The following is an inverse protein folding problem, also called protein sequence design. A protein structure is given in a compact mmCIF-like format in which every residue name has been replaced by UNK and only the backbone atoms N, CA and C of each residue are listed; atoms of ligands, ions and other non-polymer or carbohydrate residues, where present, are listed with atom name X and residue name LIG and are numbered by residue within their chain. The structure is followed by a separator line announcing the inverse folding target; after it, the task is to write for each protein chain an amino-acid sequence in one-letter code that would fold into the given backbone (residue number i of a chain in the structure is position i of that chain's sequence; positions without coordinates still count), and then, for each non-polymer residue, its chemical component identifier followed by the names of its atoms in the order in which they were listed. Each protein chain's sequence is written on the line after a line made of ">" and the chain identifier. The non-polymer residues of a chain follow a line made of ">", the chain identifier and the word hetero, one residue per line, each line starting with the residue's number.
data_IF_915823364109
#
_entry.id   IF_915823364109
#
_cell.length_a   1.000
_cell.length_b   1.000
_cell.length_c   1.000
_cell.angle_alpha   90.00
_cell.angle_beta   90.00
_cell.angle_gamma   90.00
#
_symmetry.space_group_name_H-M   'P 1'
#
loop_
_entity.id
_entity.type
_entity.pdbx_description
1 polymer ?
#
# COMPACT_ATOMS: atom_id res chain seq x y z
N UNK A 1 25.47 2.43 -17.92
CA UNK A 1 24.49 3.04 -17.34
C UNK A 1 26.23 3.06 -15.68
N UNK A 2 26.87 3.83 -14.90
CA UNK A 2 27.43 3.67 -13.96
C UNK A 2 26.61 3.48 -12.30
N UNK A 3 26.97 2.03 -12.06
CA UNK A 3 25.85 2.22 -10.31
C UNK A 3 26.41 3.10 -9.78
N UNK A 4 25.64 4.15 -8.24
CA UNK A 4 26.53 5.07 -7.49
C UNK A 4 25.87 4.38 -6.55
N UNK A 5 26.47 4.54 -5.30
CA UNK A 5 25.88 4.34 -3.26
C UNK A 5 25.67 6.12 -3.73
N UNK A 6 24.08 6.26 -2.60
CA UNK A 6 24.10 7.45 -2.59
C UNK A 6 23.19 7.69 -1.07
N UNK A 7 23.74 8.07 0.15
CA UNK A 7 22.92 8.25 1.28
C UNK A 7 21.69 8.15 1.62
N UNK A 8 21.24 7.35 2.34
CA UNK A 8 19.81 7.56 2.79
C UNK A 8 19.31 9.11 2.83
N UNK A 9 19.96 9.97 3.75
CA UNK A 9 19.92 11.44 4.07
C UNK A 9 20.20 12.33 3.16
N UNK A 10 20.97 12.01 1.52
CA UNK A 10 20.88 12.75 0.93
C UNK A 10 19.89 12.01 -0.50
N UNK A 11 19.56 11.19 -0.67
CA UNK A 11 18.01 11.11 -1.47
C UNK A 11 16.52 11.17 -0.81
N UNK A 12 16.50 11.48 0.35
CA UNK A 12 15.89 12.17 1.36
C UNK A 12 15.58 13.19 0.98
N UNK A 13 16.39 14.23 1.43
CA UNK A 13 16.68 15.69 0.85
C UNK A 13 16.47 16.04 -0.36
N UNK A 14 16.92 15.42 -1.00
CA UNK A 14 16.40 15.31 -2.76
C UNK A 14 15.11 15.26 -2.73
N UNK A 15 13.85 14.38 -2.35
CA UNK A 15 13.31 13.83 -2.72
C UNK A 15 12.10 15.20 -1.82
N UNK A 16 12.67 16.18 -0.60
CA UNK A 16 11.91 16.68 0.09
C UNK A 16 11.90 18.17 -0.90
N UNK A 17 13.53 18.66 -1.13
CA UNK A 17 13.41 19.62 -1.81
C UNK A 17 12.83 19.61 -3.38
N UNK A 18 12.56 18.33 -4.14
CA UNK A 18 11.73 18.86 -5.12
C UNK A 18 10.36 18.80 -4.67
N UNK A 19 9.99 18.10 -4.12
CA UNK A 19 8.43 18.64 -3.83
C UNK A 19 8.08 19.95 -3.06
N UNK A 20 9.36 20.41 -2.26
CA UNK A 20 8.67 21.84 -1.74
C UNK A 20 8.70 22.52 -3.17
N UNK A 21 9.74 22.37 -4.15
CA UNK A 21 9.89 23.05 -5.22
C UNK A 21 8.95 22.99 -6.32
N UNK A 22 7.84 22.27 -5.39
CA UNK A 22 6.13 22.07 -6.57
C UNK A 22 5.38 22.82 -5.64
N UNK A 23 5.94 22.77 -4.48
CA UNK A 23 4.92 23.94 -3.63
C UNK A 23 4.25 22.95 -2.47
N UNK A 24 4.55 21.95 -2.19
CA UNK A 24 4.10 21.22 -0.96
C UNK A 24 4.99 22.08 0.41
N UNK A 25 4.29 21.70 1.71
CA UNK A 25 4.51 21.91 2.97
C UNK A 25 5.79 21.20 3.03
N UNK A 26 7.08 21.52 3.83
CA UNK A 26 8.16 20.88 4.78
C UNK A 26 7.52 19.44 5.42
N UNK A 27 6.80 19.49 5.71
CA UNK A 27 6.25 18.26 6.73
C UNK A 27 5.72 17.16 5.53
N UNK A 28 4.66 17.70 4.76
CA UNK A 28 4.48 17.20 3.31
C UNK A 28 5.44 16.31 2.74
N UNK A 29 6.42 16.88 2.67
CA UNK A 29 7.28 16.36 1.74
C UNK A 29 8.16 15.78 2.40
N UNK A 30 8.66 15.83 3.79
CA UNK A 30 9.30 14.63 4.07
C UNK A 30 8.17 13.41 5.13
N UNK A 31 7.02 13.42 4.87
CA UNK A 31 6.44 12.28 5.03
C UNK A 31 6.62 11.56 3.59
N UNK A 32 6.06 12.45 2.30
CA UNK A 32 6.58 11.24 1.20
C UNK A 32 8.23 11.00 1.43
N UNK A 33 9.15 11.33 2.05
CA UNK A 33 10.42 11.17 1.52
C UNK A 33 11.12 10.09 2.00
N UNK A 34 10.43 10.13 3.65
CA UNK A 34 10.75 8.87 4.20
C UNK A 34 10.31 8.04 3.95
N UNK A 35 8.74 7.69 3.35
CA UNK A 35 8.39 6.31 2.69
C UNK A 35 8.64 6.08 1.36
N UNK A 36 9.19 7.12 1.09
CA UNK A 36 9.59 6.44 -0.78
C UNK A 36 11.49 5.83 -0.38
N UNK A 37 12.13 6.47 0.63
CA UNK A 37 13.21 5.85 1.05
C UNK A 37 13.19 4.58 1.62
N UNK A 38 12.48 4.16 2.74
CA UNK A 38 11.70 2.93 3.13
C UNK A 38 11.53 1.80 2.29
N UNK A 39 10.74 2.36 1.12
CA UNK A 39 10.48 1.38 -0.03
C UNK A 39 11.81 1.11 -0.98
N UNK A 40 12.89 1.73 -1.09
CA UNK A 40 13.86 1.03 -1.49
C UNK A 40 14.65 0.99 -0.98
N UNK A 41 14.87 1.31 0.67
CA UNK A 41 15.96 0.53 1.51
C UNK A 41 15.31 -0.97 1.78
N UNK A 42 13.96 -1.32 1.68
CA UNK A 42 13.74 -2.25 1.78
C UNK A 42 13.09 -3.46 0.59
N UNK A 43 14.04 -2.69 -0.63
CA UNK A 43 13.85 -3.41 -1.60
C UNK A 43 12.74 -3.43 -2.81
N UNK A 44 11.61 -2.70 -2.30
CA UNK A 44 10.15 -2.20 -2.95
C UNK A 44 10.57 -1.25 -4.00
N UNK A 45 11.62 -1.51 -5.04
CA UNK A 45 12.19 -0.32 -5.61
C UNK A 45 11.19 -0.30 -6.39
N UNK A 46 9.30 -0.63 -6.48
CA UNK A 46 8.37 0.09 -7.31
C UNK A 46 7.66 1.07 -6.59
N UNK A 47 7.89 1.67 -5.66
CA UNK A 47 7.15 2.34 -4.83
C UNK A 47 8.43 3.10 -3.81
N UNK A 48 9.65 3.35 -4.49
CA UNK A 48 10.27 4.08 -4.12
C UNK A 48 10.43 5.54 -4.78
N UNK A 49 12.01 5.97 -5.12
CA UNK A 49 12.51 7.02 -5.91
C UNK A 49 11.75 7.23 -6.98
N UNK A 50 12.04 5.54 -7.79
CA UNK A 50 11.48 5.44 -8.93
C UNK A 50 9.87 6.45 -9.51
N UNK A 51 9.07 6.55 -7.91
CA UNK A 51 7.66 7.22 -8.41
C UNK A 51 7.68 8.84 -8.33
N UNK A 52 8.79 9.30 -7.71
CA UNK A 52 8.71 10.94 -8.00
C UNK A 52 8.27 11.73 -9.07
N UNK A 53 8.26 11.15 -9.98
CA UNK A 53 7.96 11.53 -11.45
C UNK A 53 6.20 12.04 -11.10
N UNK A 54 5.59 11.05 -10.74
CA UNK A 54 4.34 11.20 -10.49
C UNK A 54 3.38 11.84 -9.62
N UNK A 55 4.40 11.73 -8.18
CA UNK A 55 4.08 12.86 -6.98
C UNK A 55 4.11 14.47 -7.66
N UNK A 56 5.44 14.26 -8.44
CA UNK A 56 5.80 15.98 -8.60
C UNK A 56 4.60 16.16 -9.57
N UNK A 57 3.82 15.41 -10.50
CA UNK A 57 2.63 15.95 -11.78
C UNK A 57 1.66 16.12 -11.08
N UNK A 58 1.29 15.09 -10.01
CA UNK A 58 0.02 15.30 -9.15
C UNK A 58 -0.10 16.68 -8.40
N UNK A 59 0.97 17.17 -7.41
CA UNK A 59 1.13 18.69 -6.80
C UNK A 59 0.95 19.57 -8.12
N UNK A 60 1.77 19.49 -9.06
CA UNK A 60 1.89 20.22 -9.93
C UNK A 60 0.74 20.72 -10.73
N UNK A 61 -0.29 19.45 -11.19
CA UNK A 61 -1.52 19.37 -11.85
C UNK A 61 -2.95 20.20 -10.48
N UNK A 62 -2.32 20.13 -9.40
CA UNK A 62 -3.28 20.69 -8.46
C UNK A 62 -4.52 19.52 -8.76
N UNK A 63 -4.07 18.15 -8.94
CA UNK A 63 -4.87 17.07 -8.41
C UNK A 63 -4.36 16.28 -7.31
N UNK A 64 -3.67 16.84 -6.56
CA UNK A 64 -3.25 16.12 -4.83
C UNK A 64 -2.99 17.62 -4.43
N UNK A 65 -3.28 17.94 -3.47
CA UNK A 65 -3.47 18.77 -2.79
C UNK A 65 -1.92 19.07 -2.08
N UNK A 66 -2.05 20.51 -2.20
CA UNK A 66 -0.08 20.73 -1.52
C UNK A 66 -0.18 20.91 -0.50
N UNK A 67 -1.37 21.63 0.44
CA UNK A 67 -1.48 22.00 1.93
C UNK A 67 -2.45 21.29 2.25
N UNK A 68 -2.47 21.56 3.88
CA UNK A 68 -3.79 21.30 4.25
C UNK A 68 -3.94 20.03 5.54
N UNK A 69 -4.72 19.81 6.68
CA UNK A 69 -4.33 18.61 7.17
C UNK A 69 -5.57 18.07 7.02
N UNK A 70 -5.35 16.48 6.98
CA UNK A 70 -6.33 15.75 7.63
C UNK A 70 -7.52 15.85 8.69
N UNK A 71 -8.57 15.86 8.57
CA UNK A 71 -9.79 15.69 9.45
C UNK A 71 -10.34 14.57 10.19
N UNK A 72 -10.79 14.27 11.00
CA UNK A 72 -11.78 13.50 12.11
C UNK A 72 -12.64 14.01 12.05
N UNK A 73 -13.81 13.39 11.01
CA UNK A 73 -15.29 13.60 10.62
C UNK A 73 -16.03 12.97 11.72
N UNK A 74 -16.14 11.55 12.14
CA UNK A 74 -16.73 10.54 13.09
C UNK A 74 -15.45 9.69 13.87
N UNK A 75 -15.79 9.88 15.19
CA UNK A 75 -15.18 8.70 15.82
C UNK A 75 -15.35 8.48 17.30
N UNK A 76 -15.41 7.23 17.72
CA UNK A 76 -16.02 6.03 18.56
C UNK A 76 -14.20 5.87 19.45
N UNK A 77 -14.26 5.52 20.50
CA UNK A 77 -13.45 4.76 21.48
C UNK A 77 -12.58 4.36 20.58
N UNK A 78 -12.99 3.57 19.72
CA UNK A 78 -12.38 2.14 19.00
C UNK A 78 -12.18 2.55 17.67
N UNK A 79 -12.80 3.86 17.51
CA UNK A 79 -12.67 3.65 15.57
C UNK A 79 -12.75 5.24 15.29
N UNK A 80 -12.78 5.57 13.99
CA UNK A 80 -12.84 6.99 13.21
C UNK A 80 -13.04 7.15 11.68
N UNK A 81 -13.32 7.70 11.45
CA UNK A 81 -13.64 8.15 9.83
C UNK A 81 -12.74 9.94 9.80
N UNK A 82 -11.60 9.67 8.61
CA UNK A 82 -10.92 10.65 8.13
C UNK A 82 -11.29 11.44 6.53
N UNK A 83 -11.17 12.61 6.85
CA UNK A 83 -11.23 13.27 5.49
C UNK A 83 -10.16 13.42 5.58
N UNK A 84 -8.85 12.50 4.20
CA UNK A 84 -7.68 13.48 3.95
C UNK A 84 -7.49 14.39 3.30
N UNK A 85 -8.32 15.07 2.73
CA UNK A 85 -8.38 16.55 2.14
C UNK A 85 -7.36 16.43 0.96
N UNK A 86 -7.93 15.37 0.70
CA UNK A 86 -6.63 15.01 -0.79
C UNK A 86 -5.32 15.54 -0.87
N UNK A 87 -4.97 15.04 0.13
CA UNK A 87 -3.38 14.93 0.84
C UNK A 87 -2.22 14.22 0.28
N UNK A 88 -1.46 14.64 0.06
CA UNK A 88 -0.29 12.84 -0.02
C UNK A 88 -0.53 11.80 0.89
N UNK A 89 -0.87 10.92 0.10
CA UNK A 89 -0.89 9.67 0.85
C UNK A 89 -0.51 9.40 2.07
N UNK A 90 0.94 9.20 2.16
CA UNK A 90 2.14 9.25 3.26
C UNK A 90 1.61 10.55 4.35
N UNK A 91 0.91 11.74 4.14
CA UNK A 91 0.63 12.59 5.19
C UNK A 91 -0.88 11.67 5.88
N UNK A 92 -1.60 11.43 4.97
CA UNK A 92 -2.91 10.86 5.49
C UNK A 92 -2.73 9.95 6.02
N UNK A 93 -2.02 8.78 5.54
CA UNK A 93 -1.44 7.70 6.47
C UNK A 93 -0.17 7.41 7.80
N UNK A 94 -0.05 8.32 7.97
CA UNK A 94 1.11 8.78 9.29
C UNK A 94 -0.20 9.45 10.07
N UNK A 95 -1.05 10.15 9.66
CA UNK A 95 -2.16 10.47 10.51
C UNK A 95 -3.33 9.72 11.25
N UNK A 96 -3.52 8.78 10.21
CA UNK A 96 -4.19 7.99 10.81
C UNK A 96 -4.04 6.60 11.35
N UNK A 97 -2.37 6.44 11.33
CA UNK A 97 -2.07 4.87 11.69
C UNK A 97 -1.80 5.74 13.26
N UNK A 98 -1.22 6.84 13.01
CA UNK A 98 -1.10 7.71 14.74
C UNK A 98 -1.89 7.55 15.78
N UNK A 99 -3.44 7.98 14.93
CA UNK A 99 -5.04 7.59 15.40
C UNK A 99 -5.30 6.49 15.91
N UNK A 100 -4.96 5.22 14.88
CA UNK A 100 -5.52 3.66 15.66
C UNK A 100 -4.34 4.11 16.57
N UNK A 101 -3.08 3.86 16.79
CA UNK A 101 -2.00 3.61 17.79
C UNK A 101 -2.53 3.92 19.20
N UNK A 102 -3.30 5.70 18.86
CA UNK A 102 -3.70 6.17 20.40
C UNK A 102 -4.76 5.43 20.93
N UNK A 103 -5.43 4.91 19.78
CA UNK A 103 -7.04 4.75 20.03
C UNK A 103 -6.82 2.74 21.27
N UNK A 104 -5.91 2.12 20.30
CA UNK A 104 -5.47 1.04 20.81
C UNK A 104 -4.89 1.28 21.83
N UNK A 105 -4.13 2.16 22.65
CA UNK A 105 -3.47 2.41 23.70
C UNK A 105 -4.60 2.63 24.73
N UNK A 106 -5.85 2.93 24.56
CA UNK A 106 -6.60 3.23 25.53
C UNK A 106 -7.54 2.70 25.38
N UNK A 107 -8.45 1.93 24.70
CA UNK A 107 -9.31 0.57 24.29
C UNK A 107 -8.93 -0.39 24.11
N UNK A 108 -7.95 -1.12 23.45
CA UNK A 108 -7.10 -2.09 23.36
C UNK A 108 -7.04 -2.22 21.93
N UNK A 109 -7.97 -1.82 20.91
CA UNK A 109 -7.54 -1.70 19.43
C UNK A 109 -8.30 0.06 19.00
N UNK A 110 -7.82 0.16 18.04
CA UNK A 110 -8.01 1.60 16.87
C UNK A 110 -8.37 1.03 15.49
N UNK A 111 -9.64 0.86 15.25
CA UNK A 111 -9.72 0.93 13.25
C UNK A 111 -9.98 2.21 13.08
N UNK A 112 -9.27 2.45 11.75
CA UNK A 112 -9.25 4.33 10.69
C UNK A 112 -9.36 3.79 10.05
N UNK A 113 -9.94 4.61 9.00
CA UNK A 113 -10.62 4.59 7.74
C UNK A 113 -10.42 6.25 7.16
N UNK A 114 -9.75 6.23 5.74
CA UNK A 114 -9.89 7.62 5.38
C UNK A 114 -9.98 7.84 3.81
N UNK A 115 -11.09 8.74 3.61
CA UNK A 115 -10.95 8.61 2.16
C UNK A 115 -10.87 9.71 1.97
N UNK A 116 -10.40 10.34 0.62
CA UNK A 116 -9.78 11.82 0.17
C UNK A 116 -8.18 11.57 0.30
N UNK A 117 -7.99 10.60 0.31
CA UNK A 117 -6.25 10.31 -0.11
C UNK A 117 -5.94 9.56 -1.62
N UNK A 118 -4.53 9.99 -1.60
CA UNK A 118 -3.86 9.75 -2.46
C UNK A 118 -2.46 8.37 -2.51
N UNK A 119 -2.17 8.14 -3.24
CA UNK A 119 -1.02 7.32 -3.18
C UNK A 119 0.20 7.35 -2.39
N UNK A 120 -0.28 6.30 -1.08
CA UNK A 120 1.17 6.61 0.04
C UNK A 120 2.39 5.48 0.52
N UNK A 121 3.07 5.01 -1.22
CA UNK A 121 3.79 4.43 -1.06
C UNK A 121 3.79 3.09 -0.52
N UNK A 122 4.55 2.25 0.42
CA UNK A 122 4.49 0.77 0.61
C UNK A 122 3.67 0.85 2.36
N UNK A 123 2.76 0.08 2.08
CA UNK A 123 1.98 -0.56 2.89
C UNK A 123 2.49 -0.87 4.65
N UNK A 124 3.75 -1.90 4.16
CA UNK A 124 4.26 -2.12 5.48
C UNK A 124 4.85 -1.22 6.25
N UNK A 125 5.21 0.44 5.42
CA UNK A 125 5.31 1.52 6.41
C UNK A 125 4.75 1.76 7.15
N UNK A 126 3.80 2.09 7.51
CA UNK A 126 2.32 2.40 8.26
C UNK A 126 2.31 1.21 9.19
N UNK A 127 2.46 -0.31 8.52
CA UNK A 127 2.22 -0.79 9.83
C UNK A 127 3.30 -1.15 10.27
N UNK A 128 4.31 -1.00 10.19
CA UNK A 128 5.38 -1.10 11.31
C UNK A 128 5.81 0.01 12.20
N UNK A 129 4.96 1.22 12.08
CA UNK A 129 4.75 2.36 13.01
C UNK A 129 4.17 1.77 14.27
N UNK A 130 3.41 0.46 14.61
CA UNK A 130 2.73 0.34 15.78
C UNK A 130 3.74 -0.72 16.25
N UNK A 131 4.79 -1.42 15.71
CA UNK A 131 5.54 -1.61 16.66
C UNK A 131 6.53 -1.13 17.47
N UNK A 132 6.79 0.19 17.11
CA UNK A 132 7.71 0.99 18.37
C UNK A 132 6.79 0.92 19.64
N UNK A 133 5.37 0.89 19.56
CA UNK A 133 4.72 0.93 20.44
C UNK A 133 3.87 -0.46 21.03
N UNK A 134 4.80 -1.19 20.82
CA UNK A 134 4.64 -3.08 20.54
C UNK A 134 3.48 -3.45 20.34
N UNK A 135 2.79 -2.85 19.67
CA UNK A 135 1.84 -3.43 19.10
C UNK A 135 1.77 -3.61 17.78
N UNK A 136 0.73 -4.25 17.44
CA UNK A 136 -0.11 -5.26 16.24
C UNK A 136 -0.32 -4.46 15.61
N UNK A 137 0.33 -3.59 14.04
CA UNK A 137 -0.39 -2.44 12.99
C UNK A 137 -0.87 -3.28 11.93
N UNK A 138 -1.62 -2.92 11.19
CA UNK A 138 -2.06 -3.09 9.62
C UNK A 138 -2.64 -2.29 9.02
N UNK A 139 -2.20 -1.89 7.54
CA UNK A 139 -2.24 -1.32 6.72
C UNK A 139 -2.89 -1.44 5.22
N UNK A 140 -4.09 -1.16 4.43
CA UNK A 140 -4.56 -1.62 3.81
C UNK A 140 -4.77 0.02 2.86
N UNK A 141 -5.04 -0.30 1.47
CA UNK A 141 -5.47 0.81 0.61
C UNK A 141 -6.33 -0.18 -1.29
N UNK A 142 -7.10 0.86 -1.21
CA UNK A 142 -7.70 0.23 -2.81
C UNK A 142 -6.55 1.03 -3.74
N UNK A 143 -6.84 0.73 -5.34
CA UNK A 143 -6.01 1.55 -5.96
C UNK A 143 -6.38 1.85 -7.23
N UNK A 144 -6.29 2.23 -8.36
CA UNK A 144 -6.82 2.26 -9.47
C UNK A 144 -6.79 0.55 -10.30
N UNK A 145 -7.97 0.54 -10.80
CA UNK A 145 -8.49 -0.99 -11.46
C UNK A 145 -7.31 -1.66 -12.43
N UNK A 146 -6.28 -2.31 -12.19
CA UNK A 146 -5.82 -2.90 -12.63
C UNK A 146 -5.71 -4.17 -13.04
N UNK A 147 -6.42 -5.10 -11.58
CA UNK A 147 -6.72 -6.55 -11.60
C UNK A 147 -8.21 -6.90 -12.26
N UNK A 148 -7.94 -8.57 -12.74
CA UNK A 148 -8.94 -8.96 -13.18
C UNK A 148 -9.80 -9.54 -12.50
N UNK A 149 -10.99 -9.87 -11.71
CA UNK A 149 -11.22 -10.57 -11.34
C UNK A 149 -11.33 -12.05 -11.58
N UNK A 150 -11.56 -13.09 -10.99
CA UNK A 150 -11.58 -14.80 -11.07
C UNK A 150 -12.50 -14.52 -11.88
N UNK A 151 -12.13 -15.27 -12.86
CA UNK A 151 -13.59 -15.30 -14.31
C UNK A 151 -13.72 -13.95 -15.22
N UNK A 152 -13.40 -12.54 -14.37
CA UNK A 152 -13.69 -11.90 -15.62
C UNK A 152 -12.73 -11.58 -16.64
N UNK A 153 -12.44 -10.74 -17.30
CA UNK A 153 -11.68 -10.13 -19.12
C UNK A 153 -11.62 -8.32 -18.81
N UNK A 154 -11.98 -7.85 -17.42
CA UNK A 154 -11.78 -6.01 -17.37
C UNK A 154 -11.13 -6.39 -16.17
N UNK A 155 -10.12 -4.84 -15.67
CA UNK A 155 -9.63 -4.41 -15.09
C UNK A 155 -10.84 -3.78 -13.86
N UNK A 156 -10.87 -4.38 -12.74
CA UNK A 156 -12.55 -3.89 -12.09
C UNK A 156 -11.72 -3.27 -10.45
N UNK A 157 -10.70 -4.05 -10.35
CA UNK A 157 -9.66 -4.31 -8.71
C UNK A 157 -8.69 -3.46 -8.58
N UNK A 158 -7.96 -2.71 -8.27
CA UNK A 158 -6.45 -2.66 -8.24
C UNK A 158 -5.60 -3.38 -7.19
N UNK A 159 -4.59 -3.37 -6.83
CA UNK A 159 -3.15 -4.19 -6.79
C UNK A 159 -3.89 -4.22 -5.17
N UNK A 160 -4.54 -3.28 -4.43
CA UNK A 160 -4.92 -3.53 -3.16
C UNK A 160 -4.44 -4.40 -2.23
N UNK A 161 -3.55 -3.91 -1.71
CA UNK A 161 -2.34 -4.48 -0.77
C UNK A 161 -2.91 -4.23 0.38
N UNK A 162 -2.37 -5.45 1.57
CA UNK A 162 -2.60 -5.90 2.58
C UNK A 162 -1.32 -6.03 3.36
N UNK A 163 -1.32 -5.26 4.53
CA UNK A 163 0.19 -5.30 5.49
C UNK A 163 -0.25 -5.91 6.55
N UNK A 164 0.29 -6.39 7.55
CA UNK A 164 0.06 -6.94 8.88
C UNK A 164 1.68 -6.90 9.39
N UNK A 165 2.41 -6.01 10.63
CA UNK A 165 3.11 -6.36 11.26
C UNK A 165 3.10 -6.66 13.22
N UNK A 166 3.45 -7.86 13.29
CA UNK A 166 3.38 -8.18 14.86
C UNK A 166 4.49 -8.10 15.69
N UNK A 167 4.98 -7.56 16.51
CA UNK A 167 6.38 -7.79 17.55
C UNK A 167 6.15 -8.82 18.15
N UNK A 168 7.83 -9.25 18.16
CA UNK A 168 8.33 -10.47 18.69
C UNK A 168 9.22 -10.18 19.29
N UNK A 169 10.21 -10.75 20.78
CA UNK A 169 11.48 -10.60 21.69
C UNK A 169 12.36 -10.22 20.47
N UNK A 170 13.03 -9.02 22.00
CA UNK A 170 14.45 -8.61 21.54
C UNK A 170 14.78 -7.67 20.00
N UNK A 171 12.99 -6.93 19.58
CA UNK A 171 13.30 -6.56 18.79
C UNK A 171 12.97 -6.89 17.45
N UNK A 172 12.59 -8.20 17.41
CA UNK A 172 12.48 -8.63 16.05
C UNK A 172 10.59 -8.89 16.18
N UNK A 173 10.60 -8.94 14.47
CA UNK A 173 8.94 -9.02 13.98
C UNK A 173 8.51 -10.00 13.27
N UNK A 174 7.54 -10.04 13.14
CA UNK A 174 6.96 -10.23 11.15
C UNK A 174 6.32 -9.50 10.65
N UNK A 175 6.80 -8.97 9.22
CA UNK A 175 6.07 -8.04 8.64
C UNK A 175 5.77 -8.43 7.23
N UNK A 176 4.36 -8.79 6.80
CA UNK A 176 3.71 -9.10 5.86
C UNK A 176 3.70 -7.69 5.14
N UNK A 177 3.89 -7.31 3.70
CA UNK A 177 3.49 -6.95 3.26
C UNK A 177 3.45 -6.97 1.78
N UNK A 178 2.41 -7.45 0.82
CA UNK A 178 1.80 -7.83 -0.16
C UNK A 178 0.48 -7.44 -0.74
N UNK A 179 0.84 -7.38 -2.25
CA UNK A 179 -0.22 -6.97 -2.91
C UNK A 179 -1.16 -8.38 -3.10
N UNK A 180 -2.56 -7.81 -3.69
CA UNK A 180 -3.68 -9.02 -3.60
C UNK A 180 -3.66 -9.38 -5.03
N UNK A 181 -2.17 -8.91 -5.56
CA UNK A 181 -2.11 -9.28 -7.02
C UNK A 181 -0.94 -10.26 -7.22
N UNK A 182 -1.21 -11.03 -8.12
CA UNK A 182 -0.03 -12.09 -8.23
C UNK A 182 0.93 -11.65 -8.51
N UNK A 183 1.04 -10.20 -9.04
CA UNK A 183 2.56 -9.22 -9.07
C UNK A 183 2.34 -7.76 -9.11
N UNK A 184 3.38 -7.06 -8.95
CA UNK A 184 3.25 -5.48 -9.38
C UNK A 184 3.38 -5.11 -10.22
N UNK A 185 2.44 -4.47 -11.32
CA UNK A 185 2.54 -3.86 -12.13
C UNK A 185 3.73 -3.43 -13.17
N UNK A 186 4.67 -2.57 -12.33
CA UNK A 186 6.10 -2.11 -12.53
C UNK A 186 6.81 -3.23 -13.18
N UNK A 187 6.74 -4.74 -12.59
CA UNK A 187 7.65 -5.86 -12.85
C UNK A 187 7.22 -6.26 -14.18
N UNK A 188 6.03 -6.10 -14.60
CA UNK A 188 5.50 -6.49 -15.75
C UNK A 188 5.99 -4.92 -16.88
N UNK A 189 5.89 -3.99 -16.88
CA UNK A 189 6.39 -3.05 -17.48
C UNK A 189 8.03 -3.30 -17.72
N UNK A 190 8.74 -3.79 -16.45
CA UNK A 190 10.04 -4.01 -16.88
C UNK A 190 10.20 -5.01 -17.63
N UNK A 191 9.60 -6.55 -17.42
CA UNK A 191 9.47 -7.78 -18.56
C UNK A 191 9.47 -6.94 -20.09
N UNK A 192 8.54 -6.13 -19.95
CA UNK A 192 8.29 -5.51 -21.82
C UNK A 192 9.50 -4.66 -21.90
N UNK A 193 9.97 -3.96 -21.19
CA UNK A 193 10.65 -2.81 -21.75
C UNK A 193 12.15 -3.61 -21.90
N UNK A 194 12.42 -4.95 -21.19
CA UNK A 194 13.50 -5.90 -21.21
C UNK A 194 13.27 -7.20 -22.98
N UNK A 195 12.16 -7.30 -23.28
CA UNK A 195 11.93 -8.30 -24.24
C UNK A 195 11.45 -9.40 -23.92
N UNK A 196 11.15 -9.32 -22.55
CA UNK A 196 11.58 -11.08 -21.71
C UNK A 196 10.18 -11.00 -21.40
N UNK A 197 9.57 -12.73 -21.60
CA UNK A 197 7.83 -13.13 -21.01
C UNK A 197 8.02 -12.83 -19.77
N UNK A 198 7.34 -12.81 -19.19
CA UNK A 198 6.63 -12.85 -17.73
C UNK A 198 5.92 -14.26 -17.49
N UNK A 199 6.46 -14.74 -16.02
CA UNK A 199 5.87 -15.78 -15.67
C UNK A 199 4.21 -16.26 -15.58
N UNK A 200 3.66 -17.70 -16.26
CA UNK A 200 2.49 -17.54 -16.32
C UNK A 200 1.82 -17.52 -15.08
N UNK A 201 0.73 -16.77 -14.88
CA UNK A 201 -0.27 -16.70 -13.97
C UNK A 201 0.01 -14.96 -13.23
N UNK A 202 0.90 -14.20 -13.62
CA UNK A 202 0.77 -12.74 -13.67
C UNK A 202 -0.27 -11.83 -14.26
N UNK A 203 -0.41 -12.33 -15.37
CA UNK A 203 -1.25 -11.64 -15.99
C UNK A 203 -1.96 -12.31 -17.09
N UNK A 204 -3.45 -11.92 -17.82
CA UNK A 204 -4.23 -12.29 -18.66
C UNK A 204 -4.30 -11.54 -19.74
N UNK A 205 -4.36 -11.54 -21.24
CA UNK A 205 -5.26 -10.97 -22.25
C UNK A 205 -6.30 -10.24 -22.07
N UNK A 206 -6.20 -9.35 -23.00
CA UNK A 206 -7.94 -8.59 -23.37
C UNK A 206 -9.01 -9.72 -23.18
N UNK A 207 -8.87 -10.79 -23.29
CA UNK A 207 -10.03 -11.97 -23.39
C UNK A 207 -10.16 -12.57 -22.16
N UNK A 208 -9.26 -12.25 -21.10
CA UNK A 208 -9.26 -12.73 -19.61
C UNK A 208 -8.19 -14.09 -19.88
N UNK A 209 -7.47 -14.31 -20.81
CA UNK A 209 -7.00 -15.78 -20.60
C UNK A 209 -5.39 -15.42 -20.11
N UNK A 210 -4.74 -16.38 -19.24
CA UNK A 210 -3.69 -16.28 -19.00
C UNK A 210 -2.73 -15.78 -20.09
N UNK A 211 -1.60 -15.00 -19.95
CA UNK A 211 -0.23 -15.14 -20.88
C UNK A 211 0.67 -14.71 -20.35
N UNK A 212 2.18 -14.93 -21.11
CA UNK A 212 3.76 -14.57 -20.67
C UNK A 212 4.03 -13.79 -21.28
N UNK A 213 2.99 -12.83 -22.36
CA UNK A 213 3.55 -11.66 -23.29
C UNK A 213 2.77 -10.86 -22.58
N UNK A 214 3.85 -9.92 -22.02
CA UNK A 214 3.74 -8.31 -21.17
C UNK A 214 2.86 -7.82 -21.65
N UNK A 215 2.85 -7.44 -22.91
CA UNK A 215 2.36 -6.45 -24.16
C UNK A 215 0.42 -7.08 -23.96
N UNK A 216 0.73 -7.98 -23.94
CA UNK A 216 -1.28 -8.34 -23.67
C UNK A 216 -1.73 -8.10 -22.39
N UNK A 217 -1.17 -8.54 -21.38
CA UNK A 217 -1.30 -7.56 -20.56
C UNK A 217 -1.71 -6.39 -19.68
N UNK A 218 -0.28 -5.69 -20.52
CA UNK A 218 -0.32 -4.08 -20.75
C UNK A 218 -1.54 -3.13 -21.45
N UNK A 219 -1.74 -3.99 -22.63
CA UNK A 219 -2.53 -3.20 -23.61
C UNK A 219 -4.01 -4.33 -23.52
N UNK A 220 -5.27 -3.80 -22.97
CA UNK A 220 -6.03 -4.22 -22.42
C UNK A 220 -6.48 -5.52 -21.71
N UNK A 221 -5.72 -6.42 -21.50
CA UNK A 221 -5.59 -7.31 -20.29
C UNK A 221 -5.80 -6.81 -19.07
N UNK A 222 -4.55 -7.26 -18.18
CA UNK A 222 -4.76 -7.26 -17.01
C UNK A 222 -4.09 -7.83 -15.68
N UNK A 223 -3.54 -7.61 -14.43
CA UNK A 223 -2.62 -8.33 -13.79
C UNK A 223 -3.93 -9.68 -13.49
N UNK A 224 -3.46 -10.47 -12.69
CA UNK A 224 -4.25 -11.29 -12.00
C UNK A 224 -4.45 -11.31 -10.40
N UNK A 225 -5.26 -12.22 -9.66
CA UNK A 225 -5.04 -11.85 -8.25
C UNK A 225 -4.21 -13.23 -7.78
N UNK A 226 -3.29 -13.32 -6.65
CA UNK A 226 -2.31 -14.12 -6.25
C UNK A 226 -2.91 -15.44 -6.13
N UNK A 227 -2.75 -16.10 -6.47
CA UNK A 227 -2.90 -17.33 -7.03
C UNK A 227 -3.18 -17.67 -8.19
N UNK A 228 -3.17 -16.80 -9.39
CA UNK A 228 -3.63 -16.87 -10.49
C UNK A 228 -5.25 -17.10 -11.12
N UNK A 229 -4.68 -18.43 -11.64
CA UNK A 229 -5.81 -19.17 -11.89
C UNK A 229 -6.57 -19.77 -11.28
N UNK A 230 -8.13 -20.32 -11.49
CA UNK A 230 -8.87 -21.07 -10.36
C UNK A 230 -8.40 -22.29 -9.95
N UNK A 231 -7.99 -23.06 -11.02
CA UNK A 231 -7.43 -24.19 -10.08
C UNK A 231 -5.92 -24.26 -9.67
N UNK A 232 -5.59 -22.79 -9.17
CA UNK A 232 -4.27 -22.29 -8.47
C UNK A 232 -4.69 -21.78 -7.40
N UNK A 233 -5.80 -21.05 -7.07
CA UNK A 233 -6.45 -20.63 -6.24
C UNK A 233 -6.80 -19.08 -6.01
N UNK A 234 -6.81 -18.50 -7.29
CA UNK A 234 -7.03 -17.20 -7.65
C UNK A 234 -8.07 -16.86 -6.93
N UNK A 235 -9.31 -17.01 -6.66
CA UNK A 235 -10.39 -16.56 -6.38
C UNK A 235 -10.06 -16.88 -4.90
N UNK A 236 -9.01 -16.97 -4.03
CA UNK A 236 -8.98 -16.53 -2.68
C UNK A 236 -7.95 -15.30 -3.01
N UNK A 237 -7.07 -14.66 -3.83
CA UNK A 237 -6.25 -13.35 -3.94
C UNK A 237 -7.78 -12.41 -4.43
N UNK A 238 -8.60 -12.67 -5.38
CA UNK A 238 -9.60 -12.11 -5.23
C UNK A 238 -10.59 -11.44 -4.19
N UNK A 239 -11.21 -12.56 -3.90
CA UNK A 239 -11.39 -12.73 -2.26
C UNK A 239 -11.07 -11.40 -1.40
N UNK A 240 -9.37 -11.46 -1.22
CA UNK A 240 -8.54 -10.74 -0.69
C UNK A 240 -8.78 -9.01 -1.06
N UNK A 241 -8.61 -9.33 -2.06
CA UNK A 241 -8.40 -7.75 -3.00
C UNK A 241 -9.93 -7.24 -2.83
N UNK A 242 -10.99 -7.68 -3.09
CA UNK A 242 -12.62 -7.86 -2.30
C UNK A 242 -12.61 -6.96 -0.95
N UNK A 243 -11.94 -7.47 -0.20
CA UNK A 243 -11.77 -7.13 1.50
C UNK A 243 -11.07 -5.91 0.96
N UNK A 244 -10.24 -5.42 0.75
CA UNK A 244 -9.47 -4.27 1.04
C UNK A 244 -10.47 -3.06 0.40
N UNK A 245 -11.08 -3.67 -0.60
CA UNK A 245 -12.48 -2.45 -1.76
C UNK A 245 -13.10 -2.22 -0.25
N UNK A 246 -13.81 -3.17 0.41
CA UNK A 246 -15.00 -2.88 1.18
C UNK A 246 -14.21 -2.15 2.66
N UNK A 247 -13.21 -2.23 2.84
CA UNK A 247 -12.28 -1.21 4.14
C UNK A 247 -11.95 -0.06 3.25
N UNK A 248 -11.89 -0.23 2.01
CA UNK A 248 -10.86 1.13 1.79
C UNK A 248 -12.23 2.53 0.80
N UNK A 249 -12.82 1.38 0.54
CA UNK A 249 -13.78 1.79 -0.90
C UNK A 249 -15.08 2.36 -0.57
N UNK A 250 -15.45 1.23 0.25
CA UNK A 250 -17.21 1.35 0.58
C UNK A 250 -17.07 2.23 2.10
N UNK A 251 -16.26 1.83 3.20
CA UNK A 251 -16.48 1.78 4.15
C UNK A 251 -15.69 3.16 4.67
N UNK A 252 -14.75 3.53 4.28
CA UNK A 252 -14.69 4.98 4.21
C UNK A 252 -15.39 5.82 3.32
N UNK A 253 -15.89 5.34 2.09
CA UNK A 253 -16.91 6.89 1.95
C UNK A 253 -15.65 7.28 0.26
N UNK A 254 -14.49 6.40 0.12
CA UNK A 254 -13.76 6.47 -0.67
C UNK A 254 -14.49 6.15 -2.45
N UNK A 255 -13.31 6.56 -3.26
CA UNK A 255 -13.75 6.13 -4.90
C UNK A 255 -13.09 4.57 -4.57
N UNK A 256 -14.11 3.74 -5.06
CA UNK A 256 -13.26 2.25 -5.56
C UNK A 256 -13.98 1.63 -7.08
N UNK A 257 -13.17 0.58 -7.44
CA UNK A 257 -13.33 0.14 -8.60
C UNK A 257 -12.53 1.02 -9.50
N UNK A 258 -14.11 0.99 -10.68
CA UNK A 258 -13.69 2.07 -11.96
C UNK A 258 -13.73 3.10 -11.45
N UNK A 259 -14.70 3.71 -10.65
CA UNK A 259 -14.47 5.19 -9.92
C UNK A 259 -13.39 5.60 -9.46
N UNK A 260 -12.19 5.04 -9.05
CA UNK A 260 -11.04 5.03 -9.17
C UNK A 260 -10.34 6.01 -10.75
N UNK A 261 -9.66 7.26 -10.46
CA UNK A 261 -9.26 7.14 -11.73
C UNK A 261 -8.12 6.11 -12.50
N UNK A 262 -7.81 5.84 -13.65
CA UNK A 262 -6.70 5.26 -14.42
C UNK A 262 -5.54 5.67 -13.71
N UNK A 263 -4.53 4.56 -13.49
CA UNK A 263 -3.26 4.49 -12.94
C UNK A 263 -2.26 5.37 -14.10
N UNK A 264 -1.52 6.35 -13.54
CA UNK A 264 -0.47 7.21 -14.41
C UNK A 264 -1.48 8.42 -15.11
N UNK A 265 -3.04 8.65 -15.04
CA UNK A 265 -3.74 9.32 -15.46
C UNK A 265 -4.06 10.16 -14.65
N UNK A 266 -3.93 11.86 -14.86
CA UNK A 266 -3.61 12.83 -14.09
C UNK A 266 -5.05 13.71 -14.99
N UNK A 267 -6.21 13.23 -14.69
CA UNK A 267 -7.12 13.93 -15.45
C UNK A 267 -8.54 14.26 -14.62
N UNK A 268 -8.45 13.87 -12.94
CA UNK A 268 -9.23 14.08 -11.96
C UNK A 268 -8.38 13.48 -10.44
N UNK A 269 -9.03 13.84 -9.08
CA UNK A 269 -8.60 13.48 -8.10
C UNK A 269 -9.03 11.93 -7.84
N UNK A 270 -7.30 11.14 -7.47
CA UNK A 270 -8.02 9.93 -6.77
C UNK A 270 -9.01 9.46 -5.99
N UNK A 271 -9.14 10.08 -4.67
CA UNK A 271 -9.70 9.68 -4.02
C UNK A 271 -10.10 8.36 -3.29
N UNK A 272 -8.56 7.88 -3.26
CA UNK A 272 -7.95 6.50 -2.24
C UNK A 272 -8.64 6.65 -1.13
N UNK A 273 -9.25 5.39 -0.98
CA UNK A 273 -9.56 4.87 0.38
C UNK A 273 -8.22 4.06 0.98
N UNK A 274 -8.43 4.67 2.79
CA UNK A 274 -7.21 3.60 3.23
C UNK A 274 -7.95 3.42 4.33
N UNK A 275 -7.15 1.82 5.17
CA UNK A 275 -7.62 1.27 6.36
C UNK A 275 -6.49 1.27 6.84
N UNK A 276 -6.41 1.37 8.74
CA UNK A 276 -5.25 1.42 9.29
C UNK A 276 -5.95 0.97 10.67
N UNK A 277 -4.76 0.07 11.01
CA UNK A 277 -5.78 -1.12 12.41
C UNK A 277 -4.18 -0.88 13.32
N UNK A 278 -4.32 -0.68 14.66
CA UNK A 278 -3.45 -0.85 15.58
C UNK A 278 -4.16 -1.83 16.54
N UNK A 279 -3.41 -2.59 17.26
CA UNK A 279 -4.07 -3.87 18.42
C UNK A 279 -2.73 -3.79 19.47
N UNK A 280 -3.80 -3.70 20.81
CA UNK A 280 -3.04 -3.79 21.74
C UNK A 280 -2.66 -5.29 21.78
N UNK A 281 -1.23 -6.03 21.85
CA UNK A 281 -1.51 -7.95 21.94
C UNK A 281 -1.71 -7.66 23.70
N UNK A 282 -1.53 -7.18 24.58
CA UNK A 282 -1.50 -6.99 25.92
C UNK A 282 -2.91 -7.06 26.53
N UNK A 283 -4.22 -6.63 25.47
CA UNK A 283 -5.65 -6.32 26.24
C UNK A 283 -5.83 -8.31 26.10
N UNK A 284 -5.45 -8.94 25.24
CA UNK A 284 -5.62 -10.55 25.15
C UNK A 284 -4.78 -11.71 25.80
N UNK A 285 -4.95 -12.58 25.44
CA UNK A 285 -3.82 -13.48 25.61
C UNK A 285 -2.47 -13.19 26.51
N UNK A 286 -1.71 -13.48 27.50
CA UNK A 286 -0.69 -12.78 28.28
C UNK A 286 0.64 -13.48 27.44
N UNK A 287 1.99 -13.02 27.11
CA UNK A 287 3.05 -13.95 26.44
C UNK A 287 2.69 -13.88 24.95
N UNK A 288 2.35 -12.72 24.30
CA UNK A 288 2.10 -12.56 23.22
C UNK A 288 3.33 -12.25 22.10
N UNK A 289 4.40 -12.05 22.31
CA UNK A 289 6.11 -11.81 21.82
C UNK A 289 6.82 -13.42 21.97
N UNK A 290 6.62 -13.64 23.14
CA UNK A 290 6.96 -14.98 23.49
C UNK A 290 6.40 -16.34 22.47
N UNK A 291 5.17 -16.22 22.10
CA UNK A 291 4.48 -17.00 21.18
C UNK A 291 4.94 -16.77 19.84
N UNK A 292 4.90 -15.40 19.75
CA UNK A 292 5.53 -14.59 18.21
C UNK A 292 7.06 -15.38 17.91
N UNK A 293 7.79 -15.37 18.65
CA UNK A 293 8.92 -15.77 18.44
C UNK A 293 9.41 -17.32 18.48
N UNK A 294 8.38 -17.76 18.96
CA UNK A 294 8.86 -19.26 18.95
C UNK A 294 7.87 -19.50 17.72
N UNK A 295 6.87 -19.13 17.33
CA UNK A 295 6.44 -19.26 15.61
C UNK A 295 7.24 -18.77 14.69
N UNK A 296 8.01 -17.65 14.82
CA UNK A 296 9.17 -17.53 13.69
C UNK A 296 10.11 -18.29 13.95
N UNK A 297 10.55 -18.85 14.94
CA UNK A 297 11.67 -19.86 15.08
C UNK A 297 11.66 -21.17 14.56
N UNK A 298 10.19 -21.61 15.11
CA UNK A 298 9.66 -22.56 14.14
C UNK A 298 9.99 -22.59 12.83
N UNK A 299 9.53 -22.18 12.14
CA UNK A 299 9.78 -21.93 10.50
C UNK A 299 10.96 -21.56 10.04
N UNK A 300 12.05 -20.77 10.78
CA UNK A 300 12.88 -20.61 10.61
C UNK A 300 14.31 -21.47 10.53
N UNK A 301 13.85 -22.67 11.40
CA UNK A 301 14.20 -23.82 11.72
C UNK A 301 13.92 -25.22 10.94
N UNK A 302 13.18 -24.64 9.64
CA UNK A 302 12.78 -26.02 9.08
C UNK A 302 14.13 -26.24 8.42
N UNK A 303 14.06 -27.42 7.74
CA UNK A 303 15.14 -27.48 6.28
C UNK A 303 14.12 -27.15 5.00
N UNK A 304 14.53 -26.64 4.29
CA UNK A 304 13.70 -26.06 3.13
C UNK A 304 13.68 -27.48 1.59
#
# INVERSE_FOLDING_TARGET
>A
MSRCLISKAEVQGFIERCMMAVGTKQHHARSLAEVLVEGDYRGHYSHGLNRMDMYVKDIQSGICAKDGEPVVEKESAATALVDGKNLLGPVVGNFCMNLAIKKAKEVGIGWVVAHGSNHYGIAGYYAMQALQENMIGMSFTNTSPLVVPTRGKECTLGTNPISMAAPAKDGDSFVLDMATSAVALGKVELHERRGDPIPEGWGCDPQGKLTTDPKRVLRGGGLVPIGGSEATGGYKGYGLGMMVEVFCGILAGAAFSKHVRTWKVTDRVANLGQCFVAINPENFAPGFTDRMSDLMSIHRGLDP
#
